data_IF_686558181777
#
_entry.id   IF_686558181777
#
_cell.length_a   1.000
_cell.length_b   1.000
_cell.length_c   1.000
_cell.angle_alpha   90.00
_cell.angle_beta   90.00
_cell.angle_gamma   90.00
#
_symmetry.space_group_name_H-M   'P 1'
#
loop_
_entity.id
_entity.type
_entity.pdbx_description
1 polymer ?
#
# COMPACT_ATOMS: atom_id res chain seq x y z
N UNK A 1 23.27 -28.65 5.35
CA UNK A 1 22.60 -29.17 3.86
C UNK A 1 21.78 -27.66 3.43
N UNK A 2 21.49 -27.79 1.59
CA UNK A 2 20.70 -26.95 1.28
C UNK A 2 19.07 -27.22 1.85
N UNK A 3 18.18 -26.17 2.45
CA UNK A 3 17.05 -26.75 2.58
C UNK A 3 16.12 -26.67 1.04
N UNK A 4 15.86 -28.09 1.30
CA UNK A 4 14.76 -28.80 0.02
C UNK A 4 13.28 -27.53 0.72
N UNK A 5 13.15 -26.36 -0.60
CA UNK A 5 11.95 -25.78 -0.73
C UNK A 5 11.75 -25.68 -2.23
N UNK A 6 10.30 -24.79 -2.54
CA UNK A 6 10.14 -24.88 -3.61
C UNK A 6 9.97 -23.40 -3.60
N UNK A 7 10.47 -23.08 -5.36
CA UNK A 7 10.18 -21.83 -5.44
C UNK A 7 8.75 -22.41 -6.96
N UNK A 8 8.04 -21.46 -6.42
CA UNK A 8 6.58 -21.25 -7.43
C UNK A 8 6.77 -20.54 -8.89
N UNK A 9 6.41 -20.56 -9.85
CA UNK A 9 6.97 -19.59 -11.03
C UNK A 9 4.98 -19.89 -11.63
N UNK A 10 4.60 -18.39 -11.63
CA UNK A 10 3.82 -18.06 -12.14
C UNK A 10 3.96 -17.72 -13.38
N UNK A 11 2.87 -17.62 -14.43
CA UNK A 11 3.11 -17.17 -15.60
C UNK A 11 1.56 -16.50 -16.12
N UNK A 12 1.48 -15.67 -16.77
CA UNK A 12 0.00 -15.02 -17.62
C UNK A 12 0.00 -15.38 -19.11
N UNK A 13 -1.07 -15.84 -19.68
CA UNK A 13 -0.45 -16.33 -21.22
C UNK A 13 -1.21 -14.75 -21.34
N UNK A 14 -0.03 -14.17 -22.13
CA UNK A 14 -0.57 -12.87 -23.37
C UNK A 14 -0.45 -12.86 -24.50
N UNK A 15 -0.68 -12.08 -25.56
CA UNK A 15 -1.08 -12.56 -26.05
C UNK A 15 -0.17 -13.00 -27.97
N UNK A 16 1.15 -12.81 -27.43
CA UNK A 16 2.55 -13.74 -27.91
C UNK A 16 2.86 -14.80 -27.40
N UNK A 17 2.44 -15.29 -25.80
CA UNK A 17 3.44 -15.37 -25.11
C UNK A 17 3.08 -15.32 -23.83
N UNK A 18 4.03 -16.19 -22.88
CA UNK A 18 3.94 -16.32 -21.61
C UNK A 18 4.39 -15.05 -20.67
N UNK A 19 3.90 -14.30 -20.10
CA UNK A 19 4.04 -13.41 -19.20
C UNK A 19 4.84 -13.70 -18.01
N UNK A 20 5.87 -13.38 -17.27
CA UNK A 20 6.10 -13.43 -16.08
C UNK A 20 5.35 -12.89 -15.22
N UNK A 21 4.55 -13.12 -13.92
CA UNK A 21 3.67 -12.69 -12.81
C UNK A 21 4.68 -12.53 -11.47
N UNK A 22 4.45 -13.81 -11.00
CA UNK A 22 5.10 -14.15 -9.41
C UNK A 22 5.97 -14.55 -9.29
N UNK A 23 6.52 -15.26 -8.65
CA UNK A 23 7.86 -15.85 -7.63
C UNK A 23 6.82 -16.24 -6.20
N UNK A 24 6.33 -17.51 -5.95
CA UNK A 24 6.11 -17.74 -4.47
C UNK A 24 7.24 -18.81 -3.92
N UNK A 25 7.27 -18.58 -2.70
CA UNK A 25 8.62 -19.37 -1.93
C UNK A 25 7.75 -20.06 -0.97
N UNK A 26 8.13 -21.19 -0.89
CA UNK A 26 7.17 -22.32 0.13
C UNK A 26 8.38 -23.27 1.33
N UNK A 27 8.88 -22.79 2.06
CA UNK A 27 9.34 -23.27 3.24
C UNK A 27 9.03 -24.62 3.75
N UNK A 28 9.77 -25.94 3.23
CA UNK A 28 9.45 -26.98 3.17
C UNK A 28 9.97 -27.92 4.49
N UNK A 29 10.52 -27.04 5.41
CA UNK A 29 11.34 -27.33 6.52
C UNK A 29 10.06 -27.78 7.80
N UNK A 30 9.07 -26.39 7.49
CA UNK A 30 7.75 -26.67 8.76
C UNK A 30 6.80 -27.94 7.84
N UNK A 31 7.51 -28.43 7.17
CA UNK A 31 6.16 -29.48 6.16
C UNK A 31 7.48 -31.10 5.71
N UNK A 32 7.39 -31.18 7.21
CA UNK A 32 8.28 -32.87 6.70
C UNK A 32 7.15 -33.71 6.01
N UNK A 33 6.60 -33.93 5.93
CA UNK A 33 5.22 -34.59 5.23
C UNK A 33 5.66 -34.83 3.71
N UNK A 34 5.15 -33.30 3.46
CA UNK A 34 5.51 -32.83 2.11
C UNK A 34 6.35 -33.21 1.29
N UNK A 35 7.91 -32.71 1.66
CA UNK A 35 8.95 -33.40 1.82
C UNK A 35 9.42 -34.90 1.27
N UNK A 36 8.44 -35.69 1.88
CA UNK A 36 8.39 -37.08 1.61
C UNK A 36 7.72 -37.30 0.28
N UNK A 37 6.52 -36.91 0.43
CA UNK A 37 6.01 -37.37 -1.05
C UNK A 37 6.75 -36.65 -1.99
N UNK A 38 7.16 -35.57 -1.74
CA UNK A 38 7.84 -35.08 -3.32
C UNK A 38 9.30 -35.34 -3.58
N UNK A 39 9.94 -36.24 -2.45
CA UNK A 39 11.01 -37.03 -2.77
C UNK A 39 10.88 -38.14 -3.35
N UNK A 40 9.80 -38.97 -3.04
CA UNK A 40 9.07 -39.80 -3.49
C UNK A 40 8.22 -39.58 -5.09
N UNK A 41 8.31 -38.27 -5.14
CA UNK A 41 7.73 -38.03 -6.63
C UNK A 41 5.88 -38.04 -6.90
N UNK A 42 5.45 -37.98 -4.99
CA UNK A 42 4.24 -37.91 -5.42
C UNK A 42 3.99 -36.15 -5.36
N UNK A 43 3.06 -35.52 -6.11
CA UNK A 43 2.65 -34.31 -6.03
C UNK A 43 1.66 -34.04 -5.94
N UNK A 44 0.80 -34.57 -5.00
CA UNK A 44 -0.74 -34.54 -4.50
C UNK A 44 -1.05 -32.90 -3.67
N UNK A 45 0.35 -32.96 -3.08
CA UNK A 45 0.56 -31.32 -2.21
C UNK A 45 0.37 -30.01 -3.25
N UNK A 46 1.01 -29.74 -4.22
CA UNK A 46 1.19 -28.88 -5.70
C UNK A 46 -0.49 -28.69 -6.48
N UNK A 47 -1.23 -30.00 -6.49
CA UNK A 47 -2.49 -30.56 -6.93
C UNK A 47 -3.46 -30.24 -6.22
N UNK A 48 -3.15 -30.10 -4.45
CA UNK A 48 -4.26 -29.88 -3.58
C UNK A 48 -4.72 -28.34 -3.10
N UNK A 49 -2.97 -27.92 -2.82
CA UNK A 49 -2.64 -26.45 -2.42
C UNK A 49 -2.79 -24.92 -3.91
N UNK A 50 -3.78 -24.60 -3.03
CA UNK A 50 -4.47 -23.11 -3.70
C UNK A 50 -3.26 -22.68 -4.58
N UNK A 51 -1.78 -22.04 -3.82
CA UNK A 51 -0.81 -21.41 -3.88
C UNK A 51 0.18 -21.69 -4.86
N UNK A 52 -0.11 -23.39 -5.40
CA UNK A 52 0.33 -23.86 -6.62
C UNK A 52 -0.57 -23.75 -7.58
N UNK A 53 -1.46 -23.51 -7.47
CA UNK A 53 -2.88 -23.79 -8.88
C UNK A 53 -2.19 -22.13 -9.68
N UNK A 54 -2.98 -22.44 -10.67
CA UNK A 54 -2.94 -21.26 -11.79
C UNK A 54 -4.63 -20.60 -11.27
N UNK A 55 -4.78 -19.55 -10.57
CA UNK A 55 -5.85 -18.70 -10.85
C UNK A 55 -6.86 -18.54 -11.54
N UNK A 56 -6.67 -18.50 -12.76
CA UNK A 56 -7.76 -18.28 -13.90
C UNK A 56 -7.34 -16.64 -13.96
N UNK A 57 -7.19 -16.19 -13.26
CA UNK A 57 -7.36 -14.75 -12.95
C UNK A 57 -5.79 -14.02 -13.63
N UNK A 58 -6.16 -13.19 -14.70
CA UNK A 58 -5.00 -11.76 -14.43
C UNK A 58 -5.05 -10.96 -14.01
N UNK A 59 -3.87 -10.90 -13.20
CA UNK A 59 -3.11 -10.13 -12.23
C UNK A 59 -3.73 -8.76 -12.68
N UNK A 60 -4.57 -7.66 -12.24
CA UNK A 60 -3.85 -6.36 -12.99
C UNK A 60 -3.43 -5.67 -13.41
N UNK A 61 -2.60 -4.87 -14.02
CA UNK A 61 -2.00 -4.51 -14.92
C UNK A 61 -1.50 -3.57 -13.86
N UNK A 62 -0.17 -3.63 -12.67
CA UNK A 62 0.26 -1.98 -12.07
C UNK A 62 -0.37 -0.74 -12.67
N UNK A 63 -1.02 -0.01 -12.28
CA UNK A 63 -1.20 1.49 -12.65
C UNK A 63 0.35 2.25 -13.15
N UNK A 64 0.58 2.63 -14.26
CA UNK A 64 1.75 3.53 -14.39
C UNK A 64 2.27 4.30 -13.52
N UNK A 65 3.13 4.65 -13.31
CA UNK A 65 3.55 5.71 -12.26
C UNK A 65 4.70 6.25 -12.51
N UNK A 66 3.76 7.99 -12.87
CA UNK A 66 4.63 9.12 -13.56
C UNK A 66 5.53 9.44 -12.31
N UNK A 67 6.94 9.97 -12.65
CA UNK A 67 7.71 10.66 -11.45
C UNK A 67 7.25 11.69 -11.12
N UNK A 68 7.86 11.51 -9.79
CA UNK A 68 7.33 12.31 -8.35
C UNK A 68 7.85 13.82 -8.90
N UNK A 69 6.88 14.48 -8.91
CA UNK A 69 7.16 16.35 -8.74
C UNK A 69 7.63 16.26 -7.07
N UNK A 70 7.08 16.08 -6.24
CA UNK A 70 7.29 15.95 -5.20
C UNK A 70 7.20 14.92 -4.18
N UNK A 71 8.05 15.08 -2.69
CA UNK A 71 8.19 14.06 -2.11
C UNK A 71 6.59 14.18 -1.21
N UNK A 72 6.12 13.02 -1.20
CA UNK A 72 4.65 13.14 -0.55
C UNK A 72 4.71 11.81 0.44
N UNK A 73 4.45 12.18 1.63
CA UNK A 73 3.82 11.38 2.69
C UNK A 73 2.82 11.15 3.15
N UNK A 74 2.16 10.03 3.29
CA UNK A 74 0.91 10.13 4.26
C UNK A 74 1.01 9.60 5.11
N UNK A 75 0.61 10.14 6.37
CA UNK A 75 0.40 10.13 7.92
C UNK A 75 -0.76 9.79 8.05
N UNK A 76 -1.18 8.86 8.98
CA UNK A 76 -2.15 7.94 9.67
C UNK A 76 -2.37 8.21 11.12
N UNK A 77 -3.13 8.10 11.74
CA UNK A 77 -3.41 7.66 13.10
C UNK A 77 -4.76 7.32 13.81
N UNK A 78 -4.62 5.73 13.69
CA UNK A 78 -6.54 5.34 13.22
C UNK A 78 -5.80 4.40 14.89
N UNK A 79 -6.21 4.70 16.02
CA UNK A 79 -6.60 3.78 16.68
C UNK A 79 -7.65 3.00 16.36
N UNK A 80 -7.83 1.48 17.35
CA UNK A 80 -8.98 0.91 16.82
C UNK A 80 -9.48 0.80 15.33
N UNK A 81 -8.63 1.05 14.78
CA UNK A 81 -9.87 1.12 13.19
C UNK A 81 -8.34 0.77 12.43
N UNK A 82 -8.88 0.18 10.88
CA UNK A 82 -7.94 -0.24 9.64
C UNK A 82 -8.61 0.67 8.51
N UNK A 83 -7.61 1.71 8.08
CA UNK A 83 -8.04 1.81 6.73
C UNK A 83 -6.87 1.37 5.55
N UNK A 84 -7.76 1.60 4.62
CA UNK A 84 -7.30 1.89 3.61
C UNK A 84 -6.90 2.75 2.53
N UNK A 85 -6.05 3.51 2.62
CA UNK A 85 -5.95 4.79 1.94
C UNK A 85 -5.22 4.59 0.10
N UNK A 86 -5.48 5.46 -0.08
CA UNK A 86 -5.34 5.77 -1.81
C UNK A 86 -4.85 6.85 -2.03
N UNK A 87 -3.57 7.47 -2.52
CA UNK A 87 -3.35 8.42 -2.81
C UNK A 87 -2.94 8.57 -4.22
N UNK A 88 -3.55 9.84 -5.18
CA UNK A 88 -3.46 9.80 -6.74
C UNK A 88 -3.49 8.58 -7.65
N UNK A 89 -4.84 7.36 -6.98
CA UNK A 89 -5.08 6.30 -7.66
C UNK A 89 -4.03 5.49 -7.57
N UNK A 90 -2.84 5.72 -7.22
CA UNK A 90 -2.16 4.98 -7.69
C UNK A 90 -1.28 3.81 -6.24
N UNK A 91 -0.54 5.12 -5.32
CA UNK A 91 -0.12 4.98 -4.17
C UNK A 91 -0.96 4.01 -3.02
N UNK A 92 -1.21 2.96 -2.70
CA UNK A 92 -2.29 2.00 -1.93
C UNK A 92 -1.21 1.84 -0.81
N UNK A 93 -2.33 2.09 0.59
CA UNK A 93 -1.79 1.74 1.78
C UNK A 93 -2.72 0.97 2.68
N UNK A 94 -2.30 0.41 3.69
CA UNK A 94 -2.97 -0.25 4.91
C UNK A 94 -2.54 0.02 6.26
N UNK A 95 -3.51 0.69 6.94
CA UNK A 95 -3.00 1.65 8.35
C UNK A 95 -4.19 0.27 9.06
N UNK A 96 -3.30 -0.33 10.63
CA UNK A 96 -4.51 -0.70 11.05
C UNK A 96 -3.76 -0.26 12.71
N UNK A 97 -4.88 0.42 13.61
CA UNK A 97 -4.37 0.50 14.68
C UNK A 97 -3.20 1.19 14.99
N UNK A 98 -2.66 1.97 14.18
CA UNK A 98 -1.33 2.62 13.79
C UNK A 98 -1.53 4.23 14.22
N UNK A 99 -0.11 4.27 14.06
CA UNK A 99 0.50 6.15 14.10
C UNK A 99 1.55 6.02 13.83
N UNK A 100 1.46 6.25 12.27
CA UNK A 100 2.44 5.99 11.28
C UNK A 100 2.91 6.85 9.74
N UNK A 101 3.40 7.23 9.02
CA UNK A 101 3.41 7.75 7.95
C UNK A 101 4.36 6.89 6.92
N UNK A 102 3.57 6.66 5.89
CA UNK A 102 4.46 5.86 4.70
C UNK A 102 4.50 6.78 3.43
N UNK A 103 5.68 6.48 2.72
CA UNK A 103 5.99 7.33 1.29
C UNK A 103 4.63 7.18 0.65
N UNK A 104 4.09 8.27 -0.44
CA UNK A 104 3.27 7.69 -1.50
C UNK A 104 4.30 7.51 -2.73
N UNK A 105 3.94 6.47 -3.87
CA UNK A 105 4.22 5.84 -4.40
C UNK A 105 3.83 7.09 -5.93
N UNK A 106 4.50 7.39 -6.70
CA UNK A 106 4.74 8.48 -7.42
C UNK A 106 4.07 10.44 -7.40
N UNK A 107 4.69 10.09 -5.20
CA UNK A 107 4.65 11.44 -4.93
C UNK A 107 3.36 12.28 -4.78
N UNK A 108 3.48 13.52 -4.84
CA UNK A 108 2.07 14.32 -5.53
C UNK A 108 2.95 15.40 -6.35
N UNK A 109 1.95 15.98 -7.79
CA UNK A 109 2.13 16.58 -8.46
C UNK A 109 1.85 17.89 -8.79
N UNK A 110 2.04 18.63 -9.38
CA UNK A 110 1.31 20.36 -9.42
C UNK A 110 -0.05 20.40 -9.92
N UNK A 111 -0.96 21.18 -9.34
CA UNK A 111 -2.12 20.81 -9.51
C UNK A 111 -2.73 19.87 -8.36
N UNK A 112 -4.03 19.67 -9.30
CA UNK A 112 -4.79 18.50 -8.74
C UNK A 112 -4.19 17.25 -8.16
N UNK A 113 -4.46 17.23 -6.59
CA UNK A 113 -4.18 15.40 -5.91
C UNK A 113 -5.03 15.13 -5.29
N UNK A 114 -5.60 13.86 -5.35
CA UNK A 114 -6.61 12.82 -4.96
C UNK A 114 -6.44 12.34 -3.91
N UNK A 115 -7.25 12.19 -2.49
CA UNK A 115 -7.14 11.15 -1.73
C UNK A 115 -8.47 10.14 -1.28
N UNK A 116 -7.83 9.09 -1.47
CA UNK A 116 -9.73 8.14 -1.03
C UNK A 116 -8.77 7.14 0.44
N UNK A 117 -9.93 7.03 1.26
CA UNK A 117 -9.66 6.51 2.14
C UNK A 117 -10.69 5.61 2.61
N UNK A 118 -11.08 4.00 2.80
CA UNK A 118 -11.86 3.59 3.68
C UNK A 118 -11.43 3.18 5.25
N UNK A 119 -12.11 3.35 6.36
CA UNK A 119 -11.86 3.38 7.71
C UNK A 119 -13.32 2.09 8.00
N UNK A 120 -12.83 0.92 8.70
CA UNK A 120 -13.27 0.10 8.82
C UNK A 120 -12.90 -0.30 10.63
N UNK A 121 -13.92 -0.59 11.90
CA UNK A 121 -13.87 -0.54 13.15
C UNK A 121 -12.72 -1.87 12.90
N UNK A 122 -11.76 -2.25 13.90
CA UNK A 122 -11.17 -3.17 14.32
C UNK A 122 -11.82 -3.59 15.70
N UNK A 123 -11.84 -5.09 15.63
CA UNK A 123 -12.39 -5.81 17.44
C UNK A 123 -12.16 -5.24 18.21
N UNK A 124 -12.08 -5.24 19.52
CA UNK A 124 -12.18 -4.09 20.57
C UNK A 124 -11.99 -2.48 20.42
N UNK A 125 -11.89 -1.74 19.37
CA UNK A 125 -12.37 -0.61 18.75
C UNK A 125 -13.68 -0.15 19.58
N UNK A 126 -13.14 1.10 19.83
CA UNK A 126 -14.64 1.76 20.36
C UNK A 126 -15.22 2.77 19.43
N UNK A 127 -14.54 2.72 18.44
CA UNK A 127 -14.75 3.75 17.18
C UNK A 127 -15.09 5.58 17.16
N UNK A 128 -15.05 5.53 19.41
CA UNK A 128 -14.83 6.97 19.63
C UNK A 128 -13.32 7.56 19.37
N UNK A 129 -12.47 6.55 19.14
CA UNK A 129 -10.71 7.19 19.81
C UNK A 129 -10.44 8.51 17.96
N UNK A 130 -10.17 9.20 18.80
CA UNK A 130 -9.85 10.25 17.53
C UNK A 130 -8.63 9.67 16.62
N UNK A 131 -9.05 10.18 15.05
CA UNK A 131 -8.41 9.61 13.86
C UNK A 131 -8.26 10.93 12.87
N UNK A 132 -6.71 11.17 12.49
CA UNK A 132 -6.04 11.79 11.33
C UNK A 132 -5.88 11.25 10.11
N UNK A 133 -6.12 11.68 8.81
CA UNK A 133 -4.91 11.06 7.63
C UNK A 133 -4.55 12.17 7.01
N UNK A 134 -3.41 12.89 7.01
CA UNK A 134 -2.37 14.13 6.77
C UNK A 134 -1.69 13.15 5.32
N UNK A 135 -1.48 14.04 4.23
CA UNK A 135 -0.54 13.97 3.30
C UNK A 135 0.36 15.55 3.70
N UNK A 136 1.66 15.08 3.91
CA UNK A 136 2.80 16.06 3.59
C UNK A 136 3.67 15.63 2.73
N UNK A 137 3.69 17.15 2.27
CA UNK A 137 4.60 17.21 1.14
C UNK A 137 6.52 17.31 1.57
N UNK A 138 7.39 16.84 1.18
CA UNK A 138 8.76 16.98 1.78
C UNK A 138 9.41 18.01 1.31
N UNK A 139 10.52 18.67 1.87
CA UNK A 139 11.18 19.95 1.08
C UNK A 139 12.45 18.85 0.75
N UNK A 140 13.10 18.98 -0.54
CA UNK A 140 14.76 18.24 -0.40
C UNK A 140 15.48 19.37 -0.12
N UNK A 141 15.28 20.88 0.63
CA UNK A 141 16.22 21.80 0.93
C UNK A 141 16.01 21.88 2.12
N UNK A 142 17.50 21.97 3.00
CA UNK A 142 17.66 21.32 4.53
C UNK A 142 17.29 22.21 5.28
N UNK A 143 16.71 21.93 6.47
CA UNK A 143 15.78 22.43 7.55
C UNK A 143 14.31 23.54 7.01
N UNK A 144 13.77 23.01 5.80
CA UNK A 144 12.44 23.33 5.74
C UNK A 144 11.90 22.45 6.28
N UNK A 145 10.66 23.04 6.32
CA UNK A 145 9.79 22.20 7.12
C UNK A 145 8.54 21.38 6.11
N UNK A 146 8.54 20.46 6.57
CA UNK A 146 7.19 19.76 5.64
C UNK A 146 6.09 20.59 5.39
N UNK A 147 5.38 20.45 4.27
CA UNK A 147 4.30 21.25 4.09
C UNK A 147 2.89 20.50 4.35
N UNK A 148 1.75 20.56 4.95
CA UNK A 148 0.30 19.68 5.27
C UNK A 148 -0.46 20.72 3.91
N UNK A 149 -0.48 19.46 3.25
CA UNK A 149 -1.38 19.46 1.48
C UNK A 149 -2.32 19.35 2.05
N UNK A 150 -2.73 18.12 2.98
CA UNK A 150 -3.96 17.93 3.03
C UNK A 150 -4.10 17.43 4.69
N UNK A 151 -5.40 17.39 5.17
CA UNK A 151 -6.24 16.82 6.28
C UNK A 151 -7.72 16.47 6.84
N UNK A 152 -7.35 15.29 7.48
CA UNK A 152 -8.76 14.80 7.91
C UNK A 152 -8.62 14.42 9.12
N UNK A 153 -9.18 15.15 10.24
CA UNK A 153 -9.41 15.11 11.22
C UNK A 153 -11.03 14.42 12.12
N UNK A 154 -10.46 14.44 12.81
CA UNK A 154 -11.31 13.35 13.59
C UNK A 154 -11.11 13.68 14.99
N UNK A 155 -12.11 14.32 15.56
CA UNK A 155 -11.66 14.56 17.15
C UNK A 155 -12.62 13.05 18.06
N UNK A 156 -12.05 13.08 19.18
CA UNK A 156 -12.82 11.94 19.81
C UNK A 156 -14.28 12.45 20.09
N UNK A 157 -14.49 11.07 20.03
CA UNK A 157 -16.59 10.79 20.24
C UNK A 157 -17.46 11.20 18.84
N UNK A 158 -16.33 11.94 17.69
CA UNK A 158 -17.06 12.53 16.16
C UNK A 158 -17.46 11.19 15.63
N UNK A 159 -18.11 11.76 14.53
CA UNK A 159 -18.49 10.69 13.96
C UNK A 159 -17.72 10.21 12.43
N UNK A 160 -16.85 9.43 12.22
CA UNK A 160 -16.11 9.14 10.92
C UNK A 160 -16.73 8.88 10.15
N UNK A 161 -16.62 9.65 8.81
CA UNK A 161 -16.89 9.17 7.26
C UNK A 161 -16.49 7.31 6.81
N UNK A 162 -16.86 6.83 6.68
CA UNK A 162 -17.07 5.47 5.96
C UNK A 162 -15.80 5.11 5.56
N UNK A 163 -15.97 6.18 4.16
CA UNK A 163 -15.25 6.27 3.08
C UNK A 163 -15.44 8.07 2.86
N UNK A 164 -13.85 8.05 1.98
CA UNK A 164 -13.97 9.19 1.87
C UNK A 164 -13.03 9.37 0.47
N UNK A 165 -13.04 10.59 -0.45
CA UNK A 165 -12.56 11.23 -1.85
C UNK A 165 -12.59 12.71 -1.73
N UNK A 166 -11.39 13.21 -1.27
CA UNK A 166 -10.99 14.26 -1.18
C UNK A 166 -9.69 14.94 -2.10
N UNK A 167 -9.76 16.10 -2.70
CA UNK A 167 -8.48 16.86 -3.08
C UNK A 167 -8.03 17.42 -2.46
N UNK A 168 -6.55 17.17 -2.93
CA UNK A 168 -5.61 18.86 -2.14
C UNK A 168 -5.18 19.34 -2.97
N UNK A 169 -5.03 20.47 -3.57
CA UNK A 169 -4.10 21.83 -4.14
C UNK A 169 -2.42 21.43 -3.92
N UNK A 170 -1.59 21.26 -4.88
CA UNK A 170 -0.44 22.15 -5.24
C UNK A 170 -0.57 22.94 -6.32
N UNK A 171 0.04 24.31 -5.73
CA UNK A 171 0.05 25.13 -6.41
C UNK A 171 1.58 26.02 -6.03
N UNK A 172 1.70 27.14 -6.75
CA UNK A 172 2.81 27.99 -6.61
C UNK A 172 3.07 28.38 -5.35
N UNK A 173 2.25 29.02 -4.27
CA UNK A 173 2.41 29.22 -2.62
C UNK A 173 2.82 27.61 -2.70
N UNK A 174 2.53 26.73 -2.19
CA UNK A 174 3.00 25.72 -1.75
C UNK A 174 4.25 24.57 -2.56
N UNK A 175 4.25 24.98 -3.80
CA UNK A 175 5.70 24.76 -4.43
C UNK A 175 6.87 26.06 -4.23
N UNK A 176 6.43 27.36 -3.45
CA UNK A 176 7.79 28.04 -3.25
C UNK A 176 8.35 27.56 -1.59
N UNK A 177 7.09 27.29 -0.76
CA UNK A 177 7.35 26.91 0.18
C UNK A 177 7.78 25.57 0.12
N UNK A 178 8.14 24.66 -0.70
CA UNK A 178 9.27 23.48 -0.78
C UNK A 178 10.40 24.22 -0.85
N UNK A 179 10.31 25.10 -2.02
CA UNK A 179 11.83 25.33 -2.48
C UNK A 179 12.62 25.90 -1.36
N UNK A 180 12.22 26.48 -0.31
CA UNK A 180 12.41 27.63 0.64
C UNK A 180 12.78 28.96 0.31
N UNK A 181 11.56 28.97 -0.18
CA UNK A 181 10.88 30.84 -0.68
C UNK A 181 9.72 31.07 -0.26
N UNK A 182 10.28 31.11 0.90
CA UNK A 182 9.26 32.11 2.37
C UNK A 182 10.25 32.76 2.93
N UNK A 183 10.79 34.09 2.66
CA UNK A 183 10.56 35.19 3.67
C UNK A 183 10.04 36.65 3.12
#
# INVERSE_FOLDING_TARGET
>A
EPTENLLVLSFVRGGSGWLYDRADYVNLVALPEVRKELAAGDVRYLKETPEAKPSGVVPPVPAEVGPARYIAKVYVFCPGRELQVQVNKVSRHRFANAKEAEIVIGGARDGDNEVQFTVKKLEGGTNQEAMTVRVYLMSQVPGVKPVKAYEYLVKEGEAVKPFVTERFQVDAAVAGRLGGGAR
#
